data_IF_212878955896
#
_entry.id   IF_212878955896
#
_cell.length_a   1.000
_cell.length_b   1.000
_cell.length_c   1.000
_cell.angle_alpha   90.00
_cell.angle_beta   90.00
_cell.angle_gamma   90.00
#
_symmetry.space_group_name_H-M   'P 1'
#
loop_
_entity.id
_entity.type
_entity.pdbx_description
1 polymer ?
#
# COMPACT_ATOMS: atom_id res chain seq x y z
N UNK A 1 -2.84 30.13 4.16
CA UNK A 1 -3.42 28.69 3.76
C UNK A 1 -2.28 28.21 2.80
N UNK A 2 -1.97 26.92 3.75
CA UNK A 2 -0.94 26.32 2.75
C UNK A 2 -1.61 24.99 1.89
N UNK A 3 -2.26 25.62 0.81
CA UNK A 3 -2.32 24.68 -0.01
C UNK A 3 -1.55 23.04 -0.19
N UNK A 4 -1.85 21.90 0.29
CA UNK A 4 -1.20 20.73 -0.13
C UNK A 4 -0.95 20.43 -1.67
N UNK A 5 0.25 20.69 -1.92
CA UNK A 5 0.25 20.84 -3.30
C UNK A 5 0.41 18.69 -3.36
N UNK A 6 -1.00 18.60 -3.73
CA UNK A 6 -1.39 17.02 -4.48
C UNK A 6 0.14 16.69 -5.42
N UNK A 7 0.19 17.45 -6.40
CA UNK A 7 1.42 17.01 -7.68
C UNK A 7 2.62 16.57 -6.87
N UNK A 8 2.77 17.33 -5.87
CA UNK A 8 4.32 16.97 -5.39
C UNK A 8 4.20 16.17 -4.30
N UNK A 9 3.30 15.48 -4.17
CA UNK A 9 2.96 14.32 -3.28
C UNK A 9 2.81 13.20 -4.15
N UNK A 10 1.46 13.09 -5.22
CA UNK A 10 2.31 12.01 -5.86
C UNK A 10 3.17 11.56 -7.28
N UNK A 11 4.20 13.12 -6.94
CA UNK A 11 5.36 12.51 -7.78
C UNK A 11 6.22 12.11 -6.68
N UNK A 12 6.66 12.36 -5.27
CA UNK A 12 7.03 11.89 -4.43
C UNK A 12 6.78 10.51 -4.28
N UNK A 13 5.80 10.15 -4.42
CA UNK A 13 4.73 8.54 -4.16
C UNK A 13 5.64 7.69 -5.47
N UNK A 14 5.10 8.49 -6.64
CA UNK A 14 6.24 7.61 -7.14
C UNK A 14 7.59 7.20 -7.53
N UNK A 15 8.44 8.60 -7.36
CA UNK A 15 9.73 7.81 -6.95
C UNK A 15 9.82 7.10 -5.80
N UNK A 16 9.10 6.95 -5.16
CA UNK A 16 9.07 5.79 -3.98
C UNK A 16 8.62 3.85 -4.32
N UNK A 17 8.27 4.30 -5.99
CA UNK A 17 7.69 3.33 -6.43
C UNK A 17 8.66 3.13 -7.49
N UNK A 18 9.76 3.77 -7.30
CA UNK A 18 11.21 3.12 -8.44
C UNK A 18 12.18 2.57 -7.94
N UNK A 19 12.34 1.10 -7.99
CA UNK A 19 13.33 0.31 -7.70
C UNK A 19 14.81 0.93 -7.06
N UNK A 20 15.24 0.65 -5.75
CA UNK A 20 16.36 0.69 -5.43
C UNK A 20 17.73 1.00 -5.93
N UNK A 21 17.82 0.61 -7.11
CA UNK A 21 18.41 0.84 -8.48
C UNK A 21 18.34 2.01 -9.01
N UNK A 22 16.98 2.39 -9.31
CA UNK A 22 17.26 4.23 -10.04
C UNK A 22 16.37 3.68 -11.41
N UNK A 23 16.49 2.71 -11.86
CA UNK A 23 15.46 2.22 -12.24
C UNK A 23 13.68 2.10 -12.91
N UNK A 24 13.02 2.91 -13.16
CA UNK A 24 11.48 2.75 -12.76
C UNK A 24 11.37 1.50 -14.03
N UNK A 25 11.16 0.64 -13.98
CA UNK A 25 9.73 0.12 -15.17
C UNK A 25 8.92 0.64 -15.27
N UNK A 26 8.72 1.51 -16.46
CA UNK A 26 7.27 2.32 -16.86
C UNK A 26 6.35 0.70 -17.24
N UNK A 27 6.89 -0.31 -16.98
CA UNK A 27 5.81 -1.27 -17.73
C UNK A 27 5.03 -1.59 -16.21
N UNK A 28 5.33 -1.20 -15.29
CA UNK A 28 4.93 -1.01 -13.88
C UNK A 28 3.70 0.08 -13.69
N UNK A 29 4.01 1.47 -14.12
CA UNK A 29 3.35 2.32 -13.99
C UNK A 29 2.30 2.09 -15.62
N UNK A 30 2.63 1.69 -16.39
CA UNK A 30 1.80 1.04 -17.36
C UNK A 30 0.56 0.07 -16.76
N UNK A 31 0.62 -1.02 -15.96
CA UNK A 31 -0.22 -1.92 -15.66
C UNK A 31 -0.84 -1.33 -14.85
N UNK A 32 -0.26 -0.39 -13.52
CA UNK A 32 -0.53 0.37 -12.56
C UNK A 32 -1.98 1.73 -13.15
N UNK A 33 -1.75 2.16 -14.09
CA UNK A 33 -2.22 3.44 -14.69
C UNK A 33 -3.23 2.72 -16.20
N UNK A 34 -3.05 2.32 -17.00
CA UNK A 34 -3.20 2.06 -18.26
C UNK A 34 -4.30 1.27 -18.10
N UNK A 35 -3.71 -0.11 -17.55
CA UNK A 35 -4.93 -0.94 -17.47
C UNK A 35 -6.52 -0.71 -17.13
N UNK A 36 -6.15 0.27 -15.73
CA UNK A 36 -7.78 0.34 -15.06
C UNK A 36 -8.25 1.23 -15.82
N UNK A 37 -7.54 2.35 -16.12
CA UNK A 37 -7.88 3.32 -17.48
C UNK A 37 -8.59 2.36 -18.54
N UNK A 38 -7.89 1.61 -19.21
CA UNK A 38 -8.30 1.02 -20.55
C UNK A 38 -9.89 0.48 -20.38
N UNK A 39 -9.80 -0.51 -19.13
CA UNK A 39 -10.60 -1.47 -18.55
C UNK A 39 -11.79 -0.42 -18.66
N UNK A 40 -11.90 0.76 -17.48
CA UNK A 40 -12.82 1.71 -17.32
C UNK A 40 -13.46 1.93 -19.11
N UNK A 41 -12.57 2.78 -20.21
CA UNK A 41 -12.99 2.90 -21.28
C UNK A 41 -13.94 1.68 -21.80
N UNK A 42 -13.47 1.23 -21.67
CA UNK A 42 -14.18 -0.17 -22.58
C UNK A 42 -15.58 -0.83 -21.52
N UNK A 43 -15.58 -0.67 -20.45
CA UNK A 43 -16.87 -0.71 -19.69
C UNK A 43 -17.49 0.58 -19.75
N UNK A 44 -17.47 1.63 -19.86
CA UNK A 44 -18.28 3.27 -20.16
C UNK A 44 -18.47 2.57 -21.62
N UNK A 45 -17.83 2.27 -22.62
CA UNK A 45 -18.64 2.01 -23.75
C UNK A 45 -19.69 1.18 -24.02
N UNK A 46 -19.29 -0.26 -23.24
CA UNK A 46 -19.91 -1.59 -23.15
C UNK A 46 -21.69 -1.33 -22.72
N UNK A 47 -21.21 -0.47 -21.34
CA UNK A 47 -22.76 -0.53 -20.29
C UNK A 47 -22.74 0.93 -20.10
N UNK A 48 -22.83 1.89 -20.86
CA UNK A 48 -22.85 3.38 -20.16
C UNK A 48 -22.05 3.56 -18.99
N UNK A 49 -22.44 4.74 -18.60
CA UNK A 49 -22.21 5.40 -17.69
C UNK A 49 -23.16 4.74 -16.09
N UNK A 50 -21.91 4.58 -15.23
CA UNK A 50 -22.43 3.64 -13.85
C UNK A 50 -23.55 4.70 -13.20
N UNK A 51 -24.59 4.08 -12.91
CA UNK A 51 -25.62 5.03 -11.62
C UNK A 51 -24.96 5.57 -10.53
N UNK A 52 -24.40 6.51 -10.08
CA UNK A 52 -24.05 6.95 -9.16
C UNK A 52 -24.17 6.03 -7.71
N UNK A 53 -25.09 5.92 -7.44
CA UNK A 53 -25.67 4.84 -6.74
C UNK A 53 -25.07 2.76 -6.24
N UNK A 54 -24.28 2.87 -7.75
CA UNK A 54 -24.05 1.62 -7.64
C UNK A 54 -22.06 2.14 -7.49
N UNK A 55 -21.70 2.96 -8.15
CA UNK A 55 -20.33 3.48 -8.00
C UNK A 55 -19.56 3.73 -6.25
N UNK A 56 -21.12 4.28 -5.73
CA UNK A 56 -20.62 4.36 -4.02
C UNK A 56 -20.40 3.09 -3.41
N UNK A 57 -21.27 2.10 -4.07
CA UNK A 57 -20.86 0.34 -3.26
C UNK A 57 -19.88 -0.04 -3.31
N UNK A 58 -19.17 0.41 -4.36
CA UNK A 58 -18.20 -0.28 -4.79
C UNK A 58 -17.20 0.47 -4.35
N UNK A 59 -17.17 2.25 -4.12
CA UNK A 59 -16.12 2.70 -3.27
C UNK A 59 -16.06 2.30 -1.92
N UNK A 60 -16.84 2.26 -0.93
CA UNK A 60 -17.65 1.73 0.35
C UNK A 60 -16.76 0.34 0.02
N UNK A 61 -17.06 -0.26 -0.52
CA UNK A 61 -16.54 -1.75 -0.12
C UNK A 61 -15.28 -1.44 -0.47
N UNK A 62 -14.74 -1.07 -1.46
CA UNK A 62 -13.16 -0.72 -1.58
C UNK A 62 -12.50 -0.13 -0.68
N UNK A 63 -12.80 0.42 0.30
CA UNK A 63 -12.43 1.23 1.51
C UNK A 63 -12.14 0.53 2.77
N UNK A 64 -13.73 -0.29 2.76
CA UNK A 64 -13.43 -1.34 4.19
C UNK A 64 -12.68 -2.49 3.62
N UNK A 65 -12.49 -2.92 2.54
CA UNK A 65 -11.71 -3.96 2.22
C UNK A 65 -10.06 -3.32 2.55
N UNK A 66 -9.64 -2.09 1.83
CA UNK A 66 -8.45 -1.40 2.02
C UNK A 66 -8.11 -1.29 3.23
N UNK A 67 -9.05 -1.01 4.19
CA UNK A 67 -9.26 -0.81 5.86
C UNK A 67 -8.62 -2.06 6.24
N UNK A 68 -9.27 -2.90 5.93
CA UNK A 68 -8.79 -4.12 6.51
C UNK A 68 -7.67 -4.89 6.48
N UNK A 69 -7.61 -4.40 5.08
CA UNK A 69 -5.83 -5.21 4.64
C UNK A 69 -4.75 -4.15 5.53
N UNK A 70 -4.86 -3.30 5.64
CA UNK A 70 -3.70 -2.19 6.28
C UNK A 70 -3.99 -2.90 7.44
N UNK A 71 -5.26 -3.06 8.38
CA UNK A 71 -4.73 -3.41 9.52
C UNK A 71 -4.35 -4.60 10.16
N UNK A 72 -4.71 -5.98 8.99
CA UNK A 72 -3.99 -6.70 9.41
C UNK A 72 -2.80 -6.69 8.71
N UNK A 73 -2.15 -6.06 8.15
CA UNK A 73 -0.81 -5.75 7.58
C UNK A 73 -0.07 -5.43 9.02
N UNK A 74 -0.53 -4.49 9.30
CA UNK A 74 -0.69 -3.79 10.84
C UNK A 74 0.13 -4.76 11.85
N UNK A 75 -1.39 -5.30 12.13
CA UNK A 75 -1.24 -6.74 13.34
C UNK A 75 -0.28 -7.23 13.05
N UNK A 76 0.63 -8.21 11.70
CA UNK A 76 1.35 -9.19 11.46
C UNK A 76 2.33 -8.10 11.81
N UNK A 77 2.65 -7.04 10.94
CA UNK A 77 4.15 -6.34 11.40
C UNK A 77 4.27 -6.32 12.59
N UNK A 78 3.16 -5.52 14.04
CA UNK A 78 3.39 -5.48 15.34
C UNK A 78 3.88 -6.93 16.06
N UNK A 79 3.15 -8.53 15.39
CA UNK A 79 3.41 -9.41 15.79
C UNK A 79 4.95 -9.89 15.84
N UNK A 80 4.93 -9.27 14.47
CA UNK A 80 6.85 -9.92 13.94
C UNK A 80 8.04 -9.31 14.82
N UNK A 81 7.74 -7.66 15.33
CA UNK A 81 8.35 -6.49 15.98
C UNK A 81 8.14 -7.34 17.49
N UNK A 82 7.30 -7.85 18.01
CA UNK A 82 7.17 -8.19 19.71
C UNK A 82 8.01 -9.42 19.67
N UNK A 83 7.76 -10.44 18.44
CA UNK A 83 8.55 -11.26 18.30
C UNK A 83 10.32 -11.52 18.23
N UNK A 84 10.58 -10.47 17.65
CA UNK A 84 12.50 -9.85 17.47
C UNK A 84 12.34 -9.11 18.78
N UNK A 85 11.95 -8.34 19.22
CA UNK A 85 12.02 -7.72 20.41
C UNK A 85 12.46 -8.70 21.72
N UNK A 86 11.13 -10.02 21.54
CA UNK A 86 11.64 -11.16 22.69
C UNK A 86 12.69 -11.68 22.58
N UNK A 87 13.42 -12.24 21.15
CA UNK A 87 14.35 -13.11 20.74
C UNK A 87 15.84 -12.51 21.37
N UNK A 88 15.80 -10.65 21.16
CA UNK A 88 16.98 -10.10 21.32
C UNK A 88 17.22 -9.90 23.05
N UNK A 89 16.19 -10.28 23.92
CA UNK A 89 16.18 -10.06 25.42
C UNK A 89 16.33 -11.37 25.87
N UNK A 90 16.32 -12.25 25.42
CA UNK A 90 16.68 -13.66 25.73
C UNK A 90 18.05 -13.92 25.54
N UNK A 91 18.77 -13.27 24.47
CA UNK A 91 20.16 -13.74 23.66
C UNK A 91 21.09 -12.55 24.81
N UNK A 92 20.38 -11.40 24.74
CA UNK A 92 21.51 -10.78 25.87
C UNK A 92 21.06 -10.92 27.05
N UNK A 93 20.30 -12.00 27.51
CA UNK A 93 20.21 -12.38 29.38
C UNK A 93 20.99 -13.99 29.51
N UNK A 94 20.99 -14.27 28.05
CA UNK A 94 22.08 -15.51 28.19
C UNK A 94 23.12 -15.39 28.01
N UNK A 95 23.78 -14.01 27.33
CA UNK A 95 25.19 -13.89 27.51
C UNK A 95 25.43 -12.89 28.52
N UNK A 96 24.86 -12.63 29.52
CA UNK A 96 25.18 -12.33 30.87
C UNK A 96 25.08 -13.24 31.96
N UNK A 97 24.98 -14.17 31.22
CA UNK A 97 24.90 -15.53 32.54
C UNK A 97 26.20 -16.44 32.35
N UNK A 98 27.12 -15.96 31.03
CA UNK A 98 27.94 -16.85 30.47
C UNK A 98 29.45 -16.13 30.74
N UNK A 99 29.22 -14.98 31.65
CA UNK A 99 30.23 -14.22 31.87
C UNK A 99 30.53 -14.11 33.72
N UNK A 100 29.80 -15.15 34.33
CA UNK A 100 30.09 -15.20 35.63
C UNK A 100 30.20 -16.74 35.87
#
# INVERSE_FOLDING_TARGET
>A
MNKINVLGVIIKHYKTMSDQRGTMLMSDITVHFIVPLSLSFVLCWTYGIMKPAIASVFVNFGAITTALLMSAVIMIYEQKQKTITKISDIIEGNKSRDKL
#
